data_IF_670006516510
#
_entry.id   IF_670006516510
#
_cell.length_a   1.000
_cell.length_b   1.000
_cell.length_c   1.000
_cell.angle_alpha   90.00
_cell.angle_beta   90.00
_cell.angle_gamma   90.00
#
_symmetry.space_group_name_H-M   'P 1'
#
loop_
_entity.id
_entity.type
_entity.pdbx_description
1 polymer ?
#
# COMPACT_ATOMS: atom_id res chain seq x y z
N UNK A 1 22.53 -10.47 3.16
CA UNK A 1 22.13 -10.89 4.59
C UNK A 1 21.69 -12.50 3.90
N UNK A 2 21.73 -13.15 4.95
CA UNK A 2 21.29 -14.27 4.35
C UNK A 2 19.88 -14.36 4.20
N UNK A 3 19.29 -15.33 3.58
CA UNK A 3 18.04 -15.65 2.73
C UNK A 3 17.32 -16.31 3.86
N UNK A 4 16.05 -15.50 4.01
CA UNK A 4 14.86 -16.07 5.56
C UNK A 4 14.87 -17.69 5.45
N UNK A 5 14.92 -18.64 6.19
CA UNK A 5 14.89 -19.52 6.01
C UNK A 5 13.48 -19.78 6.51
N UNK A 6 12.15 -19.10 6.23
CA UNK A 6 11.04 -19.06 6.49
C UNK A 6 10.18 -18.66 4.68
N UNK A 7 9.49 -19.23 4.54
CA UNK A 7 8.96 -19.75 3.44
C UNK A 7 7.01 -19.46 3.49
N UNK A 8 6.10 -18.80 2.38
CA UNK A 8 5.00 -19.14 2.28
C UNK A 8 4.67 -18.94 0.70
N UNK A 9 3.42 -20.00 0.54
CA UNK A 9 3.09 -19.72 -0.81
C UNK A 9 1.58 -19.43 -1.04
N UNK A 10 1.08 -18.86 0.18
CA UNK A 10 -0.09 -17.92 0.37
C UNK A 10 0.12 -17.18 1.42
N UNK A 11 -0.99 -15.82 1.08
CA UNK A 11 -1.25 -14.76 2.51
C UNK A 11 -2.93 -15.19 2.81
N UNK A 12 -3.00 -14.43 3.80
CA UNK A 12 -5.00 -14.90 4.57
C UNK A 12 -5.30 -15.96 3.40
N UNK A 13 -5.07 -17.15 3.57
CA UNK A 13 -5.68 -18.10 2.88
C UNK A 13 -5.91 -18.25 1.59
N UNK A 14 -5.44 -17.22 0.67
CA UNK A 14 -5.25 -16.80 -0.90
C UNK A 14 -3.78 -17.58 -1.58
N UNK A 15 -3.63 -18.15 -2.41
CA UNK A 15 -2.05 -17.96 -2.98
C UNK A 15 -1.39 -17.08 -3.37
N UNK A 16 0.10 -17.18 -3.63
CA UNK A 16 0.80 -16.02 -3.91
C UNK A 16 1.33 -16.52 -5.00
N UNK A 17 1.35 -16.37 -6.11
CA UNK A 17 2.13 -16.51 -7.73
C UNK A 17 2.91 -15.28 -7.86
N UNK A 18 4.15 -15.79 -8.53
CA UNK A 18 5.00 -15.17 -9.25
C UNK A 18 4.69 -14.87 -10.42
N UNK A 19 4.73 -13.51 -11.15
CA UNK A 19 4.65 -13.06 -12.43
C UNK A 19 5.13 -12.57 -13.36
N UNK A 20 6.89 -11.91 -12.72
CA UNK A 20 7.83 -12.08 -13.80
C UNK A 20 8.47 -13.01 -14.14
N UNK A 21 8.02 -13.78 -14.48
CA UNK A 21 8.19 -15.22 -15.13
C UNK A 21 8.29 -15.25 -16.43
N UNK A 22 9.13 -15.08 -17.80
CA UNK A 22 8.84 -15.32 -19.04
C UNK A 22 7.39 -15.89 -19.33
N UNK A 23 7.18 -17.30 -18.83
CA UNK A 23 5.83 -18.11 -18.78
C UNK A 23 4.73 -17.52 -18.31
N UNK A 24 4.57 -16.58 -17.65
CA UNK A 24 3.41 -16.06 -16.87
C UNK A 24 3.76 -14.54 -16.05
N UNK A 25 3.84 -13.63 -17.50
CA UNK A 25 4.14 -12.34 -17.44
C UNK A 25 3.44 -11.36 -16.66
N UNK A 26 4.12 -10.48 -16.20
CA UNK A 26 2.90 -9.17 -15.46
C UNK A 26 1.85 -9.11 -15.74
N UNK A 27 1.50 -8.74 -14.84
CA UNK A 27 -0.50 -8.72 -15.24
C UNK A 27 -1.44 -10.06 -15.72
N UNK A 28 -0.73 -11.00 -15.46
CA UNK A 28 -1.73 -12.49 -15.43
C UNK A 28 -1.70 -12.79 -14.01
N UNK A 29 -2.39 -13.92 -14.06
CA UNK A 29 -2.10 -14.86 -12.49
C UNK A 29 -1.11 -15.17 -12.20
N UNK A 30 0.21 -15.08 -12.77
CA UNK A 30 1.65 -15.86 -12.63
C UNK A 30 1.41 -17.30 -12.35
N UNK A 31 2.72 -18.00 -11.59
CA UNK A 31 2.32 -19.00 -11.52
C UNK A 31 2.75 -19.43 -9.73
N UNK A 32 2.18 -20.51 -9.39
CA UNK A 32 2.53 -21.10 -8.40
C UNK A 32 4.17 -20.90 -7.71
N UNK A 33 4.84 -20.38 -6.38
CA UNK A 33 6.02 -19.89 -6.07
C UNK A 33 5.97 -19.88 -4.61
N UNK A 34 7.15 -20.30 -4.02
CA UNK A 34 7.33 -20.49 -2.64
C UNK A 34 8.38 -19.37 -2.36
N UNK A 35 7.78 -18.15 -1.55
CA UNK A 35 8.20 -16.76 -1.38
C UNK A 35 9.49 -17.27 0.07
N UNK A 36 10.34 -16.40 0.01
CA UNK A 36 11.14 -16.39 1.22
C UNK A 36 10.34 -14.81 1.92
N UNK A 37 10.50 -14.58 3.29
CA UNK A 37 10.47 -13.40 4.18
C UNK A 37 10.62 -13.81 5.65
N UNK A 38 11.17 -12.79 6.30
CA UNK A 38 10.86 -13.26 8.17
C UNK A 38 9.59 -13.51 8.29
N UNK A 39 9.82 -14.33 9.20
CA UNK A 39 8.18 -14.63 10.28
C UNK A 39 7.07 -13.65 10.59
N UNK A 40 8.10 -12.49 11.17
CA UNK A 40 7.29 -11.13 11.47
C UNK A 40 6.83 -10.37 10.59
N UNK A 41 7.15 -10.43 9.19
CA UNK A 41 7.08 -10.05 7.98
C UNK A 41 6.13 -10.43 7.72
N UNK A 42 5.98 -11.74 7.49
CA UNK A 42 4.84 -12.41 6.97
C UNK A 42 3.78 -12.40 7.60
N UNK A 43 3.95 -12.32 8.98
CA UNK A 43 2.30 -12.48 10.24
C UNK A 43 1.81 -10.87 9.71
N UNK A 44 2.83 -9.75 9.20
CA UNK A 44 2.13 -8.53 9.40
C UNK A 44 1.10 -8.81 8.08
N UNK A 45 2.12 -8.99 7.02
CA UNK A 45 1.69 -9.20 5.41
C UNK A 45 -0.05 -10.08 5.95
N UNK A 46 -0.25 -11.23 6.12
CA UNK A 46 -1.22 -12.06 6.33
C UNK A 46 -2.33 -10.78 7.11
N UNK A 47 -2.17 -9.84 8.20
CA UNK A 47 -3.18 -9.13 8.97
C UNK A 47 -3.55 -7.77 7.64
N UNK A 48 -2.64 -7.55 7.32
CA UNK A 48 -3.04 -6.76 5.73
C UNK A 48 -3.94 -7.46 5.05
N UNK A 49 -3.79 -8.69 4.48
CA UNK A 49 -4.57 -8.89 3.84
C UNK A 49 -6.18 -9.80 4.37
N UNK A 50 -5.57 -10.28 5.50
CA UNK A 50 -7.46 -10.78 5.91
C UNK A 50 -7.98 -9.34 6.02
N UNK A 51 -7.31 -8.28 6.63
CA UNK A 51 -8.05 -7.04 6.63
C UNK A 51 -8.00 -6.58 4.70
N UNK A 52 -7.81 -6.78 4.53
CA UNK A 52 -8.08 -6.63 2.81
C UNK A 52 -9.39 -7.19 2.40
N UNK A 53 -9.30 -9.02 2.51
CA UNK A 53 -10.76 -9.56 2.16
C UNK A 53 -11.34 -9.35 3.17
N UNK A 54 -11.35 -9.00 4.58
CA UNK A 54 -12.44 -8.49 5.14
C UNK A 54 -13.44 -6.96 4.79
N UNK A 55 -12.73 -5.50 4.16
CA UNK A 55 -13.10 -4.70 3.64
C UNK A 55 -13.78 -4.59 2.13
N UNK A 56 -12.85 -5.58 1.36
CA UNK A 56 -13.30 -5.42 -0.13
C UNK A 56 -14.70 -6.42 0.00
N UNK A 57 -15.35 -5.68 -0.96
CA UNK A 57 -16.90 -5.70 -1.50
C UNK A 57 -16.95 -7.12 -2.15
N UNK A 58 -15.55 -7.40 -3.19
CA UNK A 58 -15.76 -8.85 -4.09
C UNK A 58 -14.77 -9.86 -2.83
N UNK A 59 -15.09 -9.43 -1.56
CA UNK A 59 -14.50 -10.40 -0.78
C UNK A 59 -13.26 -11.09 -1.27
N UNK A 60 -12.42 -12.50 -0.44
CA UNK A 60 -11.50 -13.23 -0.93
C UNK A 60 -11.11 -13.33 -2.16
N UNK A 61 -10.17 -13.04 -2.61
CA UNK A 61 -9.47 -12.90 -3.66
C UNK A 61 -9.05 -14.29 -4.25
N UNK A 62 -8.91 -14.42 -5.18
CA UNK A 62 -7.79 -16.28 -5.87
C UNK A 62 -6.89 -16.17 -5.76
N UNK A 63 -6.27 -15.29 -5.58
CA UNK A 63 -4.54 -15.12 -5.88
C UNK A 63 -4.23 -13.78 -6.17
N UNK A 64 -3.04 -13.52 -5.47
CA UNK A 64 -2.25 -12.68 -5.27
C UNK A 64 -0.83 -12.92 -5.92
N UNK A 65 -0.68 -11.58 -7.17
CA UNK A 65 0.81 -11.88 -7.84
C UNK A 65 1.53 -10.96 -7.34
N UNK A 66 3.06 -11.10 -7.15
CA UNK A 66 3.98 -10.55 -6.72
C UNK A 66 5.49 -10.73 -7.89
N UNK A 67 6.55 -9.76 -7.60
CA UNK A 67 7.89 -10.06 -8.12
C UNK A 67 8.69 -10.40 -6.96
N UNK A 68 8.32 -11.01 -5.64
CA UNK A 68 9.39 -11.21 -4.75
C UNK A 68 8.82 -10.89 -3.30
N UNK A 69 9.37 -11.10 -2.33
CA UNK A 69 9.32 -10.66 -0.65
C UNK A 69 10.87 -10.91 -0.66
N UNK A 70 12.05 -11.51 -1.16
CA UNK A 70 13.52 -11.47 -1.17
C UNK A 70 14.01 -11.48 -2.44
N UNK A 71 14.92 -10.90 -2.26
CA UNK A 71 16.35 -11.00 -3.56
C UNK A 71 17.61 -10.82 -2.66
N UNK A 72 18.27 -11.64 -3.10
CA UNK A 72 19.74 -11.55 -2.45
C UNK A 72 20.64 -10.28 -2.98
N UNK A 73 20.24 -8.94 -2.50
CA UNK A 73 20.73 -7.52 -2.61
C UNK A 73 20.73 -7.23 -0.85
N UNK A 74 21.33 -5.90 -1.11
CA UNK A 74 21.22 -4.77 0.08
C UNK A 74 19.90 -4.39 0.28
N UNK A 75 19.39 -3.85 1.12
CA UNK A 75 18.16 -2.89 1.55
C UNK A 75 17.24 -4.37 1.87
N UNK A 76 16.20 -4.02 2.72
CA UNK A 76 14.40 -4.49 2.76
C UNK A 76 14.30 -6.24 1.91
N UNK A 77 14.78 -5.53 1.14
CA UNK A 77 14.16 -6.98 -0.03
C UNK A 77 15.49 -8.09 0.85
N UNK A 78 16.53 -8.18 0.53
CA UNK A 78 17.51 -8.84 0.89
C UNK A 78 17.80 -9.22 2.56
N UNK A 79 17.19 -8.27 3.50
CA UNK A 79 16.43 -8.75 4.59
C UNK A 79 15.08 -9.57 4.64
N UNK A 80 14.30 -10.02 3.88
CA UNK A 80 13.45 -10.39 3.90
C UNK A 80 12.16 -10.12 4.31
N UNK A 81 12.48 -8.71 4.72
CA UNK A 81 11.39 -7.63 5.30
C UNK A 81 10.58 -6.64 4.04
N UNK A 82 10.63 -6.87 2.53
CA UNK A 82 9.23 -6.21 2.08
C UNK A 82 8.99 -7.23 1.10
N UNK A 83 7.66 -6.81 0.19
CA UNK A 83 6.90 -7.72 -0.57
C UNK A 83 7.03 -6.28 -2.17
N UNK A 84 6.45 -6.82 -2.94
CA UNK A 84 6.14 -5.96 -4.28
C UNK A 84 4.83 -6.62 -4.12
N UNK A 85 3.61 -5.91 -4.67
CA UNK A 85 2.25 -6.82 -4.89
C UNK A 85 2.22 -5.84 -6.25
N UNK A 86 2.28 -7.29 -7.22
CA UNK A 86 1.84 -6.31 -8.69
C UNK A 86 0.38 -6.54 -9.01
N UNK A 87 -0.41 -7.68 -8.73
CA UNK A 87 -1.74 -7.68 -8.81
C UNK A 87 -2.75 -8.62 -7.73
N UNK A 88 -3.80 -8.27 -8.01
CA UNK A 88 -4.93 -9.06 -7.31
C UNK A 88 -6.02 -9.75 -8.14
N UNK A 89 -6.17 -10.80 -8.25
CA UNK A 89 -7.27 -11.35 -8.97
C UNK A 89 -8.91 -12.21 -8.37
N UNK A 90 -9.60 -11.52 -8.69
CA UNK A 90 -11.41 -12.33 -8.08
C UNK A 90 -11.75 -12.84 -9.54
N UNK A 91 -12.58 -13.75 -9.32
CA UNK A 91 -13.29 -14.26 -10.43
C UNK A 91 -13.59 -13.27 -11.35
N UNK A 92 -14.18 -11.93 -11.25
CA UNK A 92 -14.52 -10.96 -12.11
C UNK A 92 -13.96 -9.52 -12.16
N UNK A 93 -12.81 -9.67 -11.65
CA UNK A 93 -11.92 -8.38 -11.48
C UNK A 93 -10.39 -8.77 -11.46
N UNK A 94 -9.65 -8.12 -12.33
CA UNK A 94 -8.09 -8.44 -11.94
C UNK A 94 -8.28 -6.65 -11.50
N UNK A 95 -7.03 -6.78 -10.17
CA UNK A 95 -6.54 -5.60 -9.73
C UNK A 95 -5.26 -5.75 -10.51
N UNK A 96 -4.79 -4.97 -11.12
CA UNK A 96 -3.26 -4.63 -11.96
C UNK A 96 -2.82 -3.44 -11.00
N UNK A 97 -1.80 -3.15 -10.46
CA UNK A 97 -0.63 -2.03 -9.98
C UNK A 97 -0.77 -0.49 -11.06
N UNK A 98 0.03 -1.08 -12.22
CA UNK A 98 0.27 -0.39 -13.53
C UNK A 98 -1.16 0.41 -13.75
N UNK A 99 -1.99 -0.47 -13.58
CA UNK A 99 -3.50 -0.03 -14.28
C UNK A 99 -3.91 0.90 -13.51
N UNK A 100 -3.51 2.20 -12.41
CA UNK A 100 -3.36 3.17 -11.51
C UNK A 100 -4.51 4.26 -12.38
N UNK A 101 -3.39 4.70 -13.25
CA UNK A 101 -4.50 5.58 -14.21
C UNK A 101 -5.91 5.49 -14.51
N UNK A 102 -6.20 4.41 -14.50
CA UNK A 102 -7.52 3.99 -14.82
C UNK A 102 -8.19 2.62 -13.60
N UNK A 103 -7.97 3.10 -12.60
CA UNK A 103 -8.44 2.48 -11.66
C UNK A 103 -8.26 3.02 -10.43
N UNK A 104 -7.73 4.07 -10.68
CA UNK A 104 -7.79 4.85 -9.75
C UNK A 104 -8.48 5.04 -8.13
N UNK A 105 -9.08 4.55 -7.85
CA UNK A 105 -10.44 4.49 -6.75
C UNK A 105 -10.06 3.24 -6.08
N UNK A 106 -10.19 1.74 -7.15
CA UNK A 106 -9.75 0.47 -6.48
C UNK A 106 -8.49 0.65 -5.84
N UNK A 107 -7.69 1.36 -6.79
CA UNK A 107 -5.96 1.32 -6.56
C UNK A 107 -5.83 1.78 -5.28
N UNK A 108 -6.18 3.08 -4.88
CA UNK A 108 -5.85 4.20 -3.65
C UNK A 108 -7.30 3.03 -2.22
N UNK A 109 -8.21 2.37 -3.03
CA UNK A 109 -9.22 1.55 -1.32
C UNK A 109 -8.16 0.37 -1.17
N UNK A 110 -7.31 -0.18 -2.25
CA UNK A 110 -6.48 -1.21 -1.69
C UNK A 110 -5.22 -1.00 -0.69
N UNK A 111 -4.60 0.33 -1.20
CA UNK A 111 -3.48 1.26 -0.92
C UNK A 111 -4.04 1.07 0.66
N UNK A 112 -5.17 1.92 1.26
CA UNK A 112 -6.07 2.09 2.15
C UNK A 112 -5.53 1.31 3.32
N UNK A 113 -6.21 -0.01 2.80
CA UNK A 113 -6.47 -1.13 3.80
C UNK A 113 -4.76 -1.40 4.23
N UNK A 114 -3.82 -1.47 3.25
CA UNK A 114 -2.32 -2.20 3.07
C UNK A 114 -1.71 -0.75 4.40
N UNK A 115 -2.06 0.71 4.01
CA UNK A 115 -1.09 1.24 5.29
C UNK A 115 -1.73 1.37 6.49
N UNK A 116 -2.74 0.43 7.08
CA UNK A 116 -3.94 0.10 8.38
C UNK A 116 -2.31 -0.73 8.59
N UNK A 117 -1.79 -1.26 8.42
CA UNK A 117 -0.68 -2.87 8.65
C UNK A 117 0.62 -1.84 8.42
N UNK A 118 0.87 -1.69 7.55
CA UNK A 118 2.19 -1.37 6.80
C UNK A 118 2.71 0.30 6.61
N UNK A 119 3.68 0.42 7.63
CA UNK A 119 3.98 2.28 7.32
C UNK A 119 4.36 3.06 6.44
N UNK A 120 4.85 1.78 5.42
CA UNK A 120 5.60 2.01 4.01
C UNK A 120 5.09 1.35 3.04
N UNK A 121 4.87 1.97 2.08
CA UNK A 121 4.19 1.38 0.85
C UNK A 121 4.49 2.23 -0.36
N UNK A 122 5.46 1.97 -1.23
CA UNK A 122 5.90 2.92 -2.18
C UNK A 122 4.52 2.37 -3.48
N UNK A 123 4.40 3.52 -3.62
CA UNK A 123 3.18 3.40 -4.85
C UNK A 123 3.63 4.07 -6.58
N UNK A 124 2.38 4.15 -7.02
CA UNK A 124 2.46 4.31 -8.77
C UNK A 124 3.43 6.12 -8.65
N UNK A 125 3.16 6.76 -8.11
CA UNK A 125 3.34 8.09 -7.69
C UNK A 125 4.99 8.39 -7.07
N UNK A 126 5.24 7.27 -6.12
CA UNK A 126 6.85 7.46 -5.69
C UNK A 126 7.98 7.74 -6.95
N UNK A 127 7.60 6.57 -7.41
CA UNK A 127 8.82 7.04 -8.58
C UNK A 127 8.52 5.98 -10.00
N UNK A 128 9.22 6.35 -11.24
CA UNK A 128 9.41 5.20 -11.61
C UNK A 128 9.44 4.03 -11.95
N UNK A 129 10.50 3.58 -11.04
CA UNK A 129 10.76 2.08 -10.25
C UNK A 129 9.02 1.35 -10.12
N UNK A 130 8.64 2.06 -8.96
CA UNK A 130 7.04 1.50 -8.44
C UNK A 130 5.84 2.00 -9.40
N UNK A 131 6.07 2.47 -10.69
CA UNK A 131 4.72 2.47 -11.77
C UNK A 131 4.16 0.89 -11.85
N UNK A 132 4.95 0.21 -11.27
CA UNK A 132 3.96 -1.70 -11.95
C UNK A 132 4.18 -2.06 -10.52
N UNK A 133 4.27 -1.64 -9.19
CA UNK A 133 3.94 -2.47 -7.91
C UNK A 133 3.41 -1.22 -7.19
N UNK A 134 2.94 -2.15 -5.81
CA UNK A 134 3.11 -1.42 -4.27
C UNK A 134 4.49 -2.02 -3.70
N UNK A 135 5.84 -1.61 -3.29
CA UNK A 135 6.27 -1.90 -2.38
C UNK A 135 5.88 -1.86 -1.04
N UNK A 136 5.77 -3.02 -0.10
CA UNK A 136 5.26 -2.80 1.05
C UNK A 136 6.79 -3.37 1.92
N UNK A 137 6.67 -2.62 2.91
CA UNK A 137 7.77 -3.29 3.76
C UNK A 137 7.93 -3.00 5.26
N UNK A 138 8.12 -4.12 6.46
CA UNK A 138 7.93 -3.51 7.68
C UNK A 138 8.76 -2.55 7.89
N UNK A 139 9.11 -1.31 7.32
CA UNK A 139 9.89 -0.37 7.97
C UNK A 139 9.10 1.25 8.42
N UNK A 140 8.69 1.08 9.14
CA UNK A 140 7.67 2.24 10.10
C UNK A 140 6.76 2.20 10.61
N UNK A 141 6.42 2.30 11.27
CA UNK A 141 4.85 2.21 12.35
C UNK A 141 4.03 2.91 10.95
N UNK A 142 2.55 2.14 10.92
CA UNK A 142 1.59 2.26 10.25
C UNK A 142 1.29 4.08 10.94
N UNK A 143 0.24 4.94 10.11
CA UNK A 143 -0.04 6.07 10.42
C UNK A 143 0.06 7.24 10.03
N UNK A 144 0.28 8.54 9.57
CA UNK A 144 0.58 9.77 9.28
C UNK A 144 2.00 10.63 9.72
N UNK A 145 2.93 10.38 8.64
CA UNK A 145 4.25 11.24 8.90
C UNK A 145 4.53 12.51 7.84
N UNK A 146 4.57 13.83 8.22
CA UNK A 146 4.71 14.49 7.31
C UNK A 146 5.42 14.77 6.62
N UNK A 147 7.13 14.17 7.60
CA UNK A 147 7.97 14.16 6.63
C UNK A 147 8.50 12.74 5.59
N UNK A 148 7.41 11.57 5.63
CA UNK A 148 7.32 10.68 5.23
C UNK A 148 6.93 10.53 3.46
N UNK A 149 7.65 10.94 2.53
CA UNK A 149 6.98 11.31 1.18
C UNK A 149 6.13 10.03 0.24
N UNK A 150 6.34 8.78 0.78
CA UNK A 150 5.47 7.55 0.37
C UNK A 150 4.10 7.57 1.01
N UNK A 151 4.14 8.49 2.39
CA UNK A 151 3.03 8.66 3.27
C UNK A 151 1.94 9.83 2.69
N UNK A 152 2.83 10.74 2.37
CA UNK A 152 2.47 12.26 1.83
C UNK A 152 1.58 12.27 0.41
N UNK A 153 2.50 11.30 -0.46
CA UNK A 153 2.02 11.01 -1.66
C UNK A 153 0.26 10.09 -1.91
N UNK A 154 0.58 9.45 -0.64
CA UNK A 154 -1.17 8.74 -0.52
C UNK A 154 -1.91 9.57 -0.67
N UNK A 155 -1.69 10.28 0.75
CA UNK A 155 -2.53 11.19 1.32
C UNK A 155 -3.42 12.50 -0.10
N UNK A 156 -2.04 12.85 -0.53
CA UNK A 156 -2.20 13.75 -1.37
C UNK A 156 -3.17 13.10 -2.56
N UNK A 157 -2.94 11.96 -3.10
CA UNK A 157 -4.10 11.11 -3.77
C UNK A 157 -5.59 10.55 -3.50
N UNK A 158 -5.30 10.33 -1.82
CA UNK A 158 -6.71 10.09 -1.34
C UNK A 158 -7.63 11.60 -1.61
N UNK A 159 -7.25 12.61 -1.08
CA UNK A 159 -7.56 13.64 -1.14
C UNK A 159 -8.38 14.36 -2.08
N UNK A 160 -7.23 13.88 -3.38
CA UNK A 160 -7.60 14.30 -4.96
C UNK A 160 -8.61 13.37 -5.45
N UNK A 161 -8.40 12.04 -5.43
CA UNK A 161 -9.49 11.07 -6.15
C UNK A 161 -10.07 9.73 -5.34
N UNK A 162 -10.30 10.45 -3.45
CA UNK A 162 -11.31 9.65 -3.21
C UNK A 162 -12.15 10.38 -2.58
N UNK A 163 -11.63 12.12 -2.19
CA UNK A 163 -12.31 12.85 -1.18
C UNK A 163 -12.79 14.10 -2.10
N UNK A 164 -12.50 14.27 -3.52
CA UNK A 164 -12.38 15.66 -4.20
C UNK A 164 -12.23 16.95 -3.73
N UNK A 165 -11.27 16.64 -3.21
CA UNK A 165 -10.13 17.61 -2.65
C UNK A 165 -8.86 17.91 -3.33
N UNK A 166 -8.90 18.58 -4.63
CA UNK A 166 -7.47 18.35 -5.51
C UNK A 166 -6.52 18.74 -4.75
N UNK A 167 -5.29 18.88 -4.64
CA UNK A 167 -4.32 18.70 -4.21
C UNK A 167 -2.98 18.94 -5.29
N UNK A 168 -2.19 19.50 -5.36
CA UNK A 168 -0.55 18.88 -6.23
C UNK A 168 -0.25 17.38 -5.42
N UNK A 169 0.00 16.40 -6.15
CA UNK A 169 0.50 15.16 -5.47
C UNK A 169 2.07 15.23 -6.08
N UNK A 170 2.66 15.76 -4.91
CA UNK A 170 4.07 16.40 -5.00
C UNK A 170 5.19 15.50 -4.09
N UNK A 171 4.10 14.86 -2.67
CA UNK A 171 4.99 14.43 -1.75
C UNK A 171 5.36 15.29 -0.52
N UNK A 172 4.75 16.40 -0.58
CA UNK A 172 5.22 17.33 0.73
C UNK A 172 4.14 18.05 1.27
N UNK A 173 4.30 18.41 2.26
CA UNK A 173 3.24 18.37 3.11
C UNK A 173 3.55 20.42 3.10
N UNK A 174 2.24 20.78 2.21
CA UNK A 174 2.08 22.30 2.27
C UNK A 174 0.86 22.94 2.83
N UNK A 175 0.64 24.59 2.65
CA UNK A 175 -0.56 24.79 3.13
C UNK A 175 -1.48 24.26 1.92
N UNK A 176 -1.51 23.78 0.86
CA UNK A 176 -2.93 23.00 -0.24
C UNK A 176 -3.13 22.05 0.88
N UNK A 177 -2.24 21.23 0.59
CA UNK A 177 -2.33 19.55 1.39
C UNK A 177 -2.83 19.86 2.90
N UNK A 178 -2.31 20.87 4.15
CA UNK A 178 -2.87 21.01 4.90
C UNK A 178 -4.10 21.55 4.83
N UNK A 179 -4.36 22.20 4.02
CA UNK A 179 -5.69 23.25 3.92
C UNK A 179 -6.94 22.17 3.83
N UNK A 180 -6.57 21.29 2.90
CA UNK A 180 -7.46 20.60 1.85
C UNK A 180 -7.82 19.19 2.96
N UNK A 181 -7.03 19.04 3.81
CA UNK A 181 -6.72 18.12 4.89
C UNK A 181 -7.73 18.64 6.28
N UNK A 182 -8.11 19.96 6.62
CA UNK A 182 -8.55 20.26 7.56
C UNK A 182 -10.09 20.39 7.04
N UNK A 183 -9.94 20.71 5.85
CA UNK A 183 -11.60 20.92 5.64
C UNK A 183 -12.02 19.54 5.24
N UNK A 184 -11.29 18.42 5.40
CA UNK A 184 -12.10 16.68 4.93
C UNK A 184 -12.32 16.62 6.67
N UNK A 185 -11.03 16.98 7.41
CA UNK A 185 -11.48 16.28 8.77
C UNK A 185 -12.61 16.71 9.31
N UNK A 186 -12.97 18.11 9.41
CA UNK A 186 -13.97 18.76 9.29
C UNK A 186 -15.45 18.39 9.04
N UNK A 187 -15.67 18.12 7.65
CA UNK A 187 -16.46 17.43 6.86
C UNK A 187 -17.11 15.66 7.31
N UNK A 188 -15.91 15.45 8.12
CA UNK A 188 -16.06 14.14 8.63
C UNK A 188 -16.25 13.94 10.21
N UNK A 189 -16.69 15.29 10.92
CA UNK A 189 -16.45 15.36 11.95
C UNK A 189 -15.60 14.60 13.01
N UNK A 190 -14.33 14.73 12.50
CA UNK A 190 -13.72 13.49 13.13
C UNK A 190 -12.46 14.90 13.98
N UNK A 191 -12.46 16.25 13.73
CA UNK A 191 -11.84 17.17 14.33
C UNK A 191 -12.42 19.00 14.34
N UNK A 192 -12.06 19.56 15.29
CA UNK A 192 -12.30 20.66 15.01
C UNK A 192 -11.33 21.54 14.99
N UNK A 193 -11.63 23.03 14.83
CA UNK A 193 -11.12 24.20 14.23
C UNK A 193 -9.63 24.46 15.07
N UNK A 194 -9.98 24.63 16.74
CA UNK A 194 -9.02 24.50 17.13
C UNK A 194 -8.21 22.96 17.84
N UNK A 195 -8.71 22.14 17.45
CA UNK A 195 -7.87 20.89 17.42
C UNK A 195 -6.93 20.79 15.93
N UNK A 196 -6.97 21.76 15.93
CA UNK A 196 -6.21 21.59 13.78
C UNK A 196 -5.68 23.30 13.67
N UNK A 197 -5.57 23.87 14.78
CA UNK A 197 -5.30 25.36 14.90
C UNK A 197 -3.31 25.31 13.99
N UNK A 198 -2.93 24.43 14.24
CA UNK A 198 -1.55 24.44 13.52
C UNK A 198 -1.27 23.40 13.24
N UNK A 199 0.36 23.20 11.92
CA UNK A 199 0.18 21.98 11.11
C UNK A 199 0.65 20.85 12.20
N UNK A 200 1.22 21.36 13.02
CA UNK A 200 1.67 20.38 14.38
C UNK A 200 0.26 19.02 14.64
N UNK A 201 -0.26 20.85 14.90
CA UNK A 201 -1.82 19.77 15.49
C UNK A 201 -2.77 18.72 14.39
N UNK A 202 -3.04 19.29 13.52
CA UNK A 202 -3.39 18.77 11.91
C UNK A 202 -2.61 17.62 12.10
N UNK A 203 -1.13 16.96 12.01
CA UNK A 203 -0.50 16.01 11.09
C UNK A 203 -0.92 15.24 12.69
N UNK A 204 -1.06 15.58 13.96
CA UNK A 204 -1.36 14.51 14.99
C UNK A 204 -2.79 13.88 15.02
N UNK A 205 -3.87 14.82 14.26
CA UNK A 205 -5.30 14.45 14.17
C UNK A 205 -4.97 13.44 13.09
N UNK A 206 -4.60 13.66 11.92
CA UNK A 206 -4.26 12.16 10.51
C UNK A 206 -3.81 11.23 10.90
N UNK A 207 -2.70 11.24 12.00
CA UNK A 207 -2.38 10.17 12.60
C UNK A 207 -3.23 9.64 13.26
N UNK A 208 -4.70 9.86 13.71
CA UNK A 208 -5.35 8.83 14.69
C UNK A 208 -6.82 9.10 13.55
N UNK A 209 -6.85 9.86 12.50
CA UNK A 209 -8.25 9.11 12.12
C UNK A 209 -7.70 8.07 10.67
#
# INVERSE_FOLDING_TARGET
MSKPENTFQELAGVPVHYDRAPSAGYGTRGIPYTFHCTEPFEATLHAAFEALWAACPLGTAEVITSAGAYVDKSGLHGAGRAFDIDGIFWPDKAFITNQYPSDRRFYLAVESVLRKHLGTVLNYKFDAAHQDHFHVSGRGEPGFVPGHESRVLYWQMALTHLFDRPVTVDGLTGPETNGASRALLRALDMAEDDEMSTAGALHRGLDRA
#
